data_IF_579013392252
#
_entry.id   IF_579013392252
#
_cell.length_a   1.000
_cell.length_b   1.000
_cell.length_c   1.000
_cell.angle_alpha   90.00
_cell.angle_beta   90.00
_cell.angle_gamma   90.00
#
_symmetry.space_group_name_H-M   'P 1'
#
loop_
_entity.id
_entity.type
_entity.pdbx_description
1 polymer ?
#
# COMPACT_ATOMS: atom_id res chain seq x y z
N UNK A 1 -40.40 31.35 13.87
CA UNK A 1 -38.91 31.31 14.56
C UNK A 1 -38.46 32.20 14.32
N UNK A 2 -36.95 31.92 14.84
CA UNK A 2 -35.42 33.44 14.89
C UNK A 2 -34.97 32.88 13.52
N UNK A 3 -34.34 33.88 12.88
CA UNK A 3 -33.19 34.03 11.79
C UNK A 3 -32.31 33.59 12.61
N UNK A 4 -31.26 33.00 13.18
CA UNK A 4 -30.55 32.16 13.76
C UNK A 4 -31.01 30.79 13.82
N UNK A 5 -32.20 29.97 14.16
CA UNK A 5 -32.83 29.30 13.84
C UNK A 5 -32.99 28.60 12.65
N UNK A 6 -33.35 29.68 11.42
CA UNK A 6 -33.28 29.98 10.20
C UNK A 6 -32.17 29.72 9.63
N UNK A 7 -31.53 29.88 9.95
CA UNK A 7 -30.08 29.76 9.50
C UNK A 7 -29.38 28.25 9.28
N UNK A 8 -29.64 28.03 10.99
CA UNK A 8 -29.77 26.41 11.06
C UNK A 8 -29.99 25.26 10.04
N UNK A 9 -31.59 25.49 9.92
CA UNK A 9 -32.17 24.66 9.12
C UNK A 9 -31.77 25.04 7.60
N UNK A 10 -30.97 26.08 7.25
CA UNK A 10 -30.59 26.21 5.85
C UNK A 10 -29.55 25.62 4.98
N UNK A 11 -28.98 25.34 6.06
CA UNK A 11 -27.50 24.42 6.62
C UNK A 11 -27.74 22.90 6.45
N UNK A 12 -28.86 22.48 6.81
CA UNK A 12 -29.34 20.93 7.23
C UNK A 12 -29.97 20.71 5.88
N UNK A 13 -30.88 21.68 5.16
CA UNK A 13 -31.23 21.75 4.04
C UNK A 13 -30.25 21.32 3.11
N UNK A 14 -29.53 21.74 3.13
CA UNK A 14 -28.14 21.86 1.76
C UNK A 14 -27.68 20.49 2.09
N UNK A 15 -27.34 19.79 2.97
CA UNK A 15 -26.76 19.18 3.47
C UNK A 15 -27.87 17.81 2.91
N UNK A 16 -29.15 18.09 3.17
CA UNK A 16 -30.17 16.89 3.28
C UNK A 16 -30.71 16.24 4.44
N UNK A 17 -30.71 16.72 5.38
CA UNK A 17 -30.72 16.07 6.96
C UNK A 17 -31.91 16.58 7.71
N UNK A 18 -32.58 17.62 7.00
CA UNK A 18 -34.13 17.78 7.33
C UNK A 18 -35.05 17.02 7.07
N UNK A 19 -35.82 16.77 8.16
CA UNK A 19 -37.15 16.35 8.22
C UNK A 19 -38.58 17.44 7.56
N UNK A 20 -39.58 16.51 7.29
CA UNK A 20 -40.40 17.25 6.34
C UNK A 20 -41.06 18.49 7.22
N UNK A 21 -41.06 18.49 8.54
CA UNK A 21 -41.87 19.34 9.77
C UNK A 21 -41.16 20.20 9.30
N UNK A 22 -39.61 20.44 9.35
CA UNK A 22 -38.47 21.27 9.52
C UNK A 22 -38.75 22.19 8.46
N UNK A 23 -38.55 21.41 7.15
CA UNK A 23 -38.60 22.04 5.87
C UNK A 23 -39.95 22.69 5.80
N UNK A 24 -40.84 22.60 6.40
CA UNK A 24 -42.17 23.47 6.33
C UNK A 24 -41.81 24.83 6.98
N UNK A 25 -41.47 24.37 8.69
CA UNK A 25 -41.12 25.55 8.92
C UNK A 25 -40.19 26.86 8.68
N UNK A 26 -39.06 26.06 7.74
CA UNK A 26 -38.30 26.67 7.10
C UNK A 26 -38.64 27.98 5.92
N UNK A 27 -39.58 27.40 5.49
CA UNK A 27 -40.45 27.56 3.89
C UNK A 27 -41.26 28.78 4.67
N UNK A 28 -42.17 28.61 5.75
CA UNK A 28 -42.61 29.44 6.48
C UNK A 28 -42.14 30.79 6.74
N UNK A 29 -41.01 30.43 7.00
CA UNK A 29 -40.23 31.70 7.40
C UNK A 29 -39.50 32.49 6.47
N UNK A 30 -38.83 31.94 5.63
CA UNK A 30 -38.91 32.62 4.14
C UNK A 30 -39.59 33.55 3.39
N UNK A 31 -40.97 32.82 3.38
CA UNK A 31 -42.08 34.12 3.17
C UNK A 31 -41.97 34.77 3.89
N UNK A 32 -42.14 35.30 5.35
CA UNK A 32 -42.21 36.04 6.09
C UNK A 32 -40.79 36.91 6.49
N UNK A 33 -39.96 36.45 6.11
CA UNK A 33 -38.38 37.27 6.13
C UNK A 33 -37.87 37.46 5.26
N UNK A 34 -37.90 38.62 4.51
CA UNK A 34 -37.01 39.47 3.52
C UNK A 34 -35.50 39.06 3.80
N UNK A 35 -34.99 38.90 4.72
CA UNK A 35 -33.54 38.46 5.18
C UNK A 35 -32.87 37.43 4.65
N UNK A 36 -33.65 36.52 5.29
CA UNK A 36 -33.38 34.96 5.36
C UNK A 36 -33.70 34.30 4.32
N UNK A 37 -34.61 35.12 3.41
CA UNK A 37 -34.66 34.82 1.78
C UNK A 37 -33.68 35.16 1.29
N UNK A 38 -32.84 36.23 1.44
CA UNK A 38 -31.59 37.00 0.60
C UNK A 38 -30.43 35.77 0.76
N UNK A 39 -30.72 35.39 2.49
CA UNK A 39 -29.00 34.62 2.83
C UNK A 39 -29.46 33.39 2.28
N UNK A 40 -30.99 32.90 1.95
CA UNK A 40 -30.81 31.83 1.24
C UNK A 40 -30.71 31.60 -0.65
N UNK A 41 -30.99 32.65 -0.97
CA UNK A 41 -30.43 32.50 -2.21
C UNK A 41 -29.03 32.60 -2.38
N UNK A 42 -28.35 33.23 -1.51
CA UNK A 42 -26.35 33.55 -1.53
C UNK A 42 -26.24 31.68 -1.58
N UNK A 43 -26.94 30.97 -0.22
CA UNK A 43 -26.91 29.76 -0.23
C UNK A 43 -26.69 28.71 -1.30
N UNK A 44 -27.80 28.66 -2.15
CA UNK A 44 -28.29 27.82 -2.89
C UNK A 44 -27.17 28.70 -4.53
N UNK A 45 -27.23 29.62 -4.76
CA UNK A 45 -25.75 29.99 -5.88
C UNK A 45 -24.56 29.57 -4.91
N UNK A 46 -24.16 29.38 -4.06
CA UNK A 46 -22.81 28.62 -3.41
C UNK A 46 -22.67 27.43 -3.73
N UNK A 47 -23.93 26.81 -3.49
CA UNK A 47 -23.55 25.08 -3.67
C UNK A 47 -23.84 24.52 -5.23
N UNK A 48 -24.60 25.54 -6.34
CA UNK A 48 -24.07 25.48 -7.68
C UNK A 48 -23.22 25.33 -8.60
N UNK A 49 -22.36 26.68 -7.82
CA UNK A 49 -20.74 26.86 -7.77
C UNK A 49 -19.98 25.62 -7.75
N UNK A 50 -20.24 25.44 -6.59
CA UNK A 50 -19.13 24.37 -6.14
C UNK A 50 -19.61 22.65 -6.36
N UNK A 51 -20.99 22.85 -7.00
CA UNK A 51 -21.48 21.27 -7.29
C UNK A 51 -20.93 20.95 -8.68
N UNK A 52 -20.69 22.40 -9.64
CA UNK A 52 -19.94 22.22 -10.74
C UNK A 52 -18.67 22.50 -11.13
N UNK A 53 -17.84 22.52 -10.13
CA UNK A 53 -16.15 22.44 -9.46
C UNK A 53 -16.29 21.07 -10.13
N UNK A 54 -15.87 20.53 -11.00
CA UNK A 54 -15.42 19.26 -12.12
C UNK A 54 -13.47 19.27 -11.03
N UNK A 55 -13.58 18.61 -10.24
CA UNK A 55 -12.93 17.84 -10.33
C UNK A 55 -11.11 17.22 -10.79
N UNK A 56 -10.36 18.13 -11.28
CA UNK A 56 -9.30 17.95 -12.02
C UNK A 56 -8.58 16.08 -12.05
N UNK A 57 -8.99 15.01 -12.47
CA UNK A 57 -8.49 14.34 -12.74
C UNK A 57 -7.28 13.74 -12.29
N UNK A 58 -6.57 13.30 -11.49
CA UNK A 58 -5.28 12.64 -10.96
C UNK A 58 -4.55 12.46 -12.37
N UNK A 59 -3.26 13.04 -12.98
CA UNK A 59 -3.02 12.57 -14.42
C UNK A 59 -2.64 11.23 -13.92
N UNK A 60 -3.24 10.58 -15.26
CA UNK A 60 -2.48 8.87 -15.15
C UNK A 60 -0.89 8.47 -14.71
N UNK A 61 -0.46 9.61 -15.60
CA UNK A 61 1.04 8.85 -15.33
C UNK A 61 1.52 9.11 -13.85
N UNK A 62 0.93 9.58 -12.97
CA UNK A 62 1.17 9.58 -11.09
C UNK A 62 0.89 7.71 -10.98
N UNK A 63 -0.13 6.93 -11.87
CA UNK A 63 -0.51 5.33 -11.31
C UNK A 63 0.84 4.53 -11.85
N UNK A 64 1.44 5.18 -13.02
CA UNK A 64 2.48 4.30 -13.37
C UNK A 64 3.81 4.33 -12.54
N UNK A 65 4.15 5.08 -12.40
CA UNK A 65 4.87 5.32 -11.10
C UNK A 65 5.16 4.76 -9.73
N UNK A 66 3.66 4.71 -9.29
CA UNK A 66 3.61 4.13 -8.33
C UNK A 66 3.55 2.45 -8.25
N UNK A 67 3.08 1.77 -9.15
CA UNK A 67 2.56 0.64 -9.54
C UNK A 67 4.16 -0.24 -9.59
N UNK A 68 5.28 0.68 -10.91
CA UNK A 68 6.14 0.36 -10.96
C UNK A 68 7.33 0.08 -9.60
N UNK A 69 7.48 1.41 -8.79
CA UNK A 69 7.97 1.35 -7.65
C UNK A 69 7.38 0.35 -6.69
N UNK A 70 6.22 0.08 -6.37
CA UNK A 70 5.77 -1.11 -5.88
C UNK A 70 5.66 -2.02 -5.94
N UNK A 71 5.60 -2.51 -7.34
CA UNK A 71 5.62 -3.76 -7.61
C UNK A 71 6.88 -4.61 -7.63
N UNK A 72 8.13 -3.88 -8.45
CA UNK A 72 9.74 -4.02 -8.36
C UNK A 72 9.93 -4.16 -6.65
N UNK A 73 9.47 -3.72 -5.53
CA UNK A 73 9.99 -3.66 -4.42
C UNK A 73 9.69 -5.05 -3.78
N UNK A 74 8.06 -5.18 -4.25
CA UNK A 74 7.75 -6.63 -3.79
C UNK A 74 8.31 -8.02 -3.80
N UNK A 75 8.45 -7.82 -5.27
CA UNK A 75 8.96 -8.69 -6.15
C UNK A 75 10.39 -9.06 -5.75
N UNK A 76 11.07 -8.32 -5.72
CA UNK A 76 12.77 -8.68 -5.25
C UNK A 76 12.45 -9.02 -3.99
N UNK A 77 11.70 -8.14 -3.23
CA UNK A 77 11.38 -8.92 -1.61
C UNK A 77 11.33 -10.70 -1.39
N UNK A 78 10.14 -11.09 -2.43
CA UNK A 78 9.45 -12.01 -2.00
C UNK A 78 10.74 -13.20 -3.17
N UNK A 79 11.68 -12.66 -4.01
CA UNK A 79 11.96 -13.59 -4.87
C UNK A 79 13.41 -14.33 -4.05
N UNK A 80 13.63 -13.32 -2.59
CA UNK A 80 14.66 -13.25 -2.25
C UNK A 80 14.83 -14.26 -0.61
N UNK A 81 13.40 -13.86 -0.47
CA UNK A 81 13.08 -14.85 0.40
C UNK A 81 12.39 -16.54 0.28
N UNK A 82 12.09 -16.69 -1.21
CA UNK A 82 12.26 -17.80 -1.43
C UNK A 82 13.16 -18.43 -1.70
N UNK A 83 13.68 -18.14 -2.42
CA UNK A 83 15.48 -18.37 -2.52
C UNK A 83 16.40 -18.84 -1.33
N UNK A 84 16.00 -18.03 -0.65
CA UNK A 84 16.80 -17.80 0.58
C UNK A 84 16.32 -19.29 1.41
N UNK A 85 15.33 -19.85 1.48
CA UNK A 85 14.60 -20.47 2.25
C UNK A 85 14.51 -21.93 1.11
N UNK A 86 14.80 -22.15 0.10
CA UNK A 86 15.15 -23.25 -0.85
C UNK A 86 16.52 -23.95 -0.33
N UNK A 87 17.27 -22.90 -0.73
CA UNK A 87 18.65 -22.79 0.05
C UNK A 87 18.89 -23.34 1.11
N UNK A 88 18.23 -23.00 1.67
CA UNK A 88 18.78 -23.64 3.56
C UNK A 88 18.05 -25.21 3.15
N UNK A 89 16.95 -25.24 2.58
CA UNK A 89 16.08 -26.78 2.62
C UNK A 89 17.14 -27.91 1.96
N UNK A 90 17.64 -27.47 0.44
CA UNK A 90 18.84 -28.26 0.04
C UNK A 90 19.78 -28.17 0.52
N UNK A 91 20.42 -27.19 1.66
CA UNK A 91 21.66 -27.11 2.40
C UNK A 91 21.14 -28.45 3.38
N UNK A 92 20.31 -28.26 4.54
CA UNK A 92 19.69 -28.90 5.32
C UNK A 92 19.57 -30.30 4.71
N UNK A 93 19.00 -30.71 3.68
CA UNK A 93 18.99 -32.12 2.99
C UNK A 93 20.31 -32.66 2.91
N UNK A 94 20.98 -31.94 1.42
CA UNK A 94 22.20 -32.56 1.14
C UNK A 94 23.67 -32.52 2.60
N UNK A 95 23.19 -31.96 3.58
CA UNK A 95 23.83 -32.16 5.15
C UNK A 95 23.42 -33.29 5.51
N UNK A 96 22.17 -33.69 5.94
CA UNK A 96 21.95 -35.10 6.33
C UNK A 96 22.04 -35.95 5.64
N UNK A 97 22.07 -36.02 3.97
CA UNK A 97 22.52 -37.39 3.74
C UNK A 97 24.19 -37.53 3.32
N UNK A 98 24.76 -36.36 3.56
CA UNK A 98 26.08 -36.33 3.70
C UNK A 98 26.39 -37.00 4.91
N UNK A 99 25.82 -36.74 6.13
CA UNK A 99 25.83 -37.15 7.32
C UNK A 99 25.55 -38.87 7.68
N UNK A 100 24.56 -39.14 6.73
CA UNK A 100 24.05 -40.37 6.77
C UNK A 100 24.78 -41.22 6.05
N UNK A 101 25.42 -40.81 4.96
CA UNK A 101 26.60 -41.46 3.62
C UNK A 101 27.99 -41.85 4.67
N UNK A 102 28.34 -40.65 5.64
CA UNK A 102 29.34 -40.65 6.09
C UNK A 102 29.60 -41.53 7.39
N UNK A 103 28.52 -41.55 8.36
CA UNK A 103 28.49 -41.97 9.97
C UNK A 103 27.75 -43.88 9.59
N UNK A 104 27.14 -43.85 8.47
CA UNK A 104 25.41 -45.00 8.61
C UNK A 104 26.54 -45.91 7.70
N UNK A 105 27.10 -45.84 6.48
CA UNK A 105 27.44 -46.40 5.52
C UNK A 105 28.79 -45.98 4.59
N UNK A 106 29.73 -47.22 4.90
CA UNK A 106 31.25 -47.10 4.65
C UNK A 106 31.42 -47.89 2.76
N UNK A 107 30.16 -48.24 2.56
CA UNK A 107 30.37 -48.75 0.61
C UNK A 107 30.11 -47.94 -0.34
N UNK A 108 29.44 -46.57 -0.10
CA UNK A 108 29.48 -45.99 -1.26
C UNK A 108 30.50 -45.61 -1.74
N UNK A 109 30.78 -45.38 -3.47
CA UNK A 109 32.05 -45.08 -3.70
C UNK A 109 32.35 -43.36 -3.52
N UNK A 110 33.26 -43.09 -3.61
CA UNK A 110 34.40 -41.96 -3.00
C UNK A 110 33.44 -40.46 -3.85
N UNK A 111 33.53 -40.59 -5.14
CA UNK A 111 32.65 -39.81 -6.03
C UNK A 111 31.68 -39.20 -5.73
N UNK A 112 30.70 -39.83 -4.97
CA UNK A 112 29.33 -39.47 -4.83
C UNK A 112 29.50 -38.80 -3.88
N UNK A 113 30.08 -38.92 -2.49
CA UNK A 113 30.95 -38.07 -1.61
C UNK A 113 31.72 -36.93 -1.94
N UNK A 114 32.39 -36.68 -2.77
CA UNK A 114 33.45 -35.32 -3.41
C UNK A 114 32.01 -34.62 -3.62
N UNK A 115 31.50 -35.91 -5.04
CA UNK A 115 30.23 -34.64 -6.03
C UNK A 115 29.23 -33.94 -5.06
N UNK A 116 28.68 -34.38 -3.66
CA UNK A 116 27.71 -34.26 -3.38
C UNK A 116 28.22 -32.29 -2.13
N UNK A 117 29.65 -33.24 -2.03
CA UNK A 117 30.31 -31.99 -0.87
C UNK A 117 30.64 -30.67 -1.57
N UNK A 118 31.00 -30.81 -3.16
CA UNK A 118 31.23 -29.76 -3.89
C UNK A 118 29.86 -28.88 -4.58
N UNK A 119 28.89 -29.88 -4.50
CA UNK A 119 27.26 -29.23 -5.04
C UNK A 119 27.00 -28.39 -3.82
N UNK A 120 27.05 -28.74 -2.67
CA UNK A 120 26.80 -28.03 -1.17
C UNK A 120 27.55 -26.85 -0.89
N UNK A 121 29.32 -27.14 -1.41
CA UNK A 121 29.74 -25.84 -0.90
C UNK A 121 29.44 -24.61 -2.02
N UNK A 122 29.51 -25.13 -3.06
CA UNK A 122 28.83 -24.39 -3.95
C UNK A 122 27.74 -23.67 -4.22
N UNK A 123 26.54 -24.14 -3.22
CA UNK A 123 25.52 -23.52 -2.87
C UNK A 123 25.99 -23.01 -1.30
N UNK A 124 26.71 -22.89 -0.73
CA UNK A 124 26.87 -21.87 0.27
C UNK A 124 27.50 -20.78 0.25
N UNK A 125 28.56 -21.06 -1.13
CA UNK A 125 29.40 -19.64 -1.51
C UNK A 125 28.14 -18.61 -2.57
N UNK A 126 27.33 -19.06 -2.83
CA UNK A 126 26.23 -18.45 -3.93
C UNK A 126 25.18 -18.15 -2.69
N UNK A 127 25.24 -18.42 -1.54
CA UNK A 127 24.04 -17.97 -1.10
C UNK A 127 24.72 -17.07 -0.09
N UNK A 128 25.62 -16.73 0.54
CA UNK A 128 26.65 -16.39 1.05
C UNK A 128 27.32 -14.93 0.04
N UNK A 129 27.54 -14.89 -0.97
CA UNK A 129 27.60 -13.68 -1.55
C UNK A 129 26.66 -13.11 -2.12
N UNK A 130 25.45 -13.90 -2.52
CA UNK A 130 24.04 -13.07 -2.38
C UNK A 130 23.56 -12.36 -0.84
N UNK A 131 23.86 -12.96 -0.10
CA UNK A 131 23.37 -12.28 1.62
C UNK A 131 24.33 -11.40 1.70
N UNK A 132 25.82 -11.23 1.78
CA UNK A 132 26.48 -10.33 1.47
C UNK A 132 26.38 -9.08 0.60
N UNK A 133 25.82 -8.91 -0.64
CA UNK A 133 25.33 -8.25 -1.30
C UNK A 133 24.45 -7.17 -1.18
N UNK A 134 23.06 -7.94 -0.56
CA UNK A 134 21.94 -7.67 -0.15
C UNK A 134 21.99 -6.91 1.45
N UNK A 135 22.47 -7.29 1.93
CA UNK A 135 22.98 -6.73 3.54
C UNK A 135 23.96 -5.12 2.98
N UNK A 136 25.28 -5.51 2.05
CA UNK A 136 26.03 -3.53 2.08
C UNK A 136 25.08 -3.21 1.19
N UNK A 137 23.59 -3.35 0.18
CA UNK A 137 23.10 -2.59 -0.42
C UNK A 137 22.27 -2.03 1.02
N UNK A 138 21.75 -2.77 2.04
CA UNK A 138 20.64 -1.91 3.08
C UNK A 138 21.64 -1.47 3.71
N UNK A 139 22.99 -1.43 3.94
CA UNK A 139 23.82 -0.57 4.63
C UNK A 139 24.48 1.15 4.21
N UNK A 140 24.41 0.84 2.67
CA UNK A 140 24.94 1.93 1.91
C UNK A 140 23.87 2.87 1.74
N UNK A 141 22.82 2.55 1.39
CA UNK A 141 21.65 3.72 0.65
C UNK A 141 21.62 4.85 1.49
N UNK A 142 22.03 5.71 1.19
CA UNK A 142 22.46 6.79 2.01
C UNK A 142 21.10 7.42 0.67
N UNK A 143 20.64 7.53 -0.05
CA UNK A 143 19.50 7.90 -0.93
C UNK A 143 18.34 7.78 -0.64
N UNK A 144 17.89 6.47 0.04
CA UNK A 144 16.70 6.23 -0.19
C UNK A 144 15.42 7.08 0.48
N UNK A 145 16.01 8.22 0.73
CA UNK A 145 15.16 9.71 1.09
C UNK A 145 15.04 10.49 0.39
N UNK A 146 15.47 10.50 -0.66
CA UNK A 146 15.42 11.31 -1.74
C UNK A 146 14.41 10.90 -2.80
N UNK A 147 12.99 11.72 -2.89
CA UNK A 147 11.96 11.06 -3.94
C UNK A 147 12.29 12.65 -4.43
N UNK A 148 12.55 12.42 -5.94
CA UNK A 148 12.27 13.94 -7.02
C UNK A 148 11.21 13.61 -7.52
#
# INVERSE_FOLDING_TARGET
MKCDEARLLMMGYLDGELKDDEIKALEEHLQTCAKCRAEWESFKELKKETSEMKFKPFPEMFWDEYWENVYNKIERGIGWILFSLGAIILLAYGAYEMLQDFFLNPQKPMIEKVGLGLLLLGLIIVFVSVLREKLMIRKVDKYRRIVR
#
